data_IF_103932950907
#
_entry.id   IF_103932950907
#
_cell.length_a   1.000
_cell.length_b   1.000
_cell.length_c   1.000
_cell.angle_alpha   90.00
_cell.angle_beta   90.00
_cell.angle_gamma   90.00
#
_symmetry.space_group_name_H-M   'P 1'
#
loop_
_entity.id
_entity.type
_entity.pdbx_description
1 polymer ?
#
# COMPACT_ATOMS: atom_id res chain seq x y z
N UNK A 1 14.61 33.77 36.77
CA UNK A 1 13.47 32.58 35.91
C UNK A 1 14.33 33.28 34.24
N UNK A 2 14.15 34.51 33.99
CA UNK A 2 14.46 34.29 32.72
C UNK A 2 15.90 34.27 32.30
N UNK A 3 17.26 34.16 32.91
CA UNK A 3 18.12 33.77 32.61
C UNK A 3 18.40 32.28 32.36
N UNK A 4 18.39 31.74 33.46
CA UNK A 4 18.04 30.03 32.67
C UNK A 4 17.72 29.80 31.35
N UNK A 5 16.17 30.25 31.31
CA UNK A 5 15.68 30.02 30.45
C UNK A 5 16.42 30.03 29.25
N UNK A 6 17.25 31.28 29.06
CA UNK A 6 18.39 31.85 27.95
C UNK A 6 18.85 30.62 27.71
N UNK A 7 19.56 30.28 28.52
CA UNK A 7 20.82 29.71 29.08
C UNK A 7 20.57 28.04 28.29
N UNK A 8 19.21 27.79 28.64
CA UNK A 8 18.64 26.60 28.40
C UNK A 8 18.48 26.28 26.69
N UNK A 9 17.68 27.68 26.21
CA UNK A 9 17.39 27.57 24.79
C UNK A 9 18.72 27.71 23.91
N UNK A 10 19.87 28.36 24.59
CA UNK A 10 21.07 28.01 23.22
C UNK A 10 21.47 26.89 23.77
N UNK A 11 21.93 25.76 24.68
CA UNK A 11 22.31 24.87 24.92
C UNK A 11 21.80 24.23 24.15
N UNK A 12 20.11 24.12 23.97
CA UNK A 12 19.18 23.07 23.01
C UNK A 12 19.34 23.43 21.60
N UNK A 13 19.87 24.63 20.68
CA UNK A 13 20.41 25.32 19.72
C UNK A 13 21.58 24.22 19.56
N UNK A 14 22.67 24.62 20.49
CA UNK A 14 23.67 23.98 20.32
C UNK A 14 23.86 22.38 19.73
N UNK A 15 23.24 21.62 20.91
CA UNK A 15 22.83 20.39 20.95
C UNK A 15 22.10 19.36 19.39
N UNK A 16 21.02 20.53 19.47
CA UNK A 16 20.69 20.21 17.58
C UNK A 16 21.42 20.57 16.45
N UNK A 17 22.48 21.73 16.75
CA UNK A 17 23.55 21.96 15.59
C UNK A 17 24.57 20.78 15.71
N UNK A 18 25.15 19.94 16.65
CA UNK A 18 26.26 18.94 16.96
C UNK A 18 24.97 17.54 16.20
N UNK A 19 24.28 17.86 16.19
CA UNK A 19 23.08 16.54 15.87
C UNK A 19 22.55 16.43 14.46
N UNK A 20 22.84 17.89 13.98
CA UNK A 20 22.92 17.96 12.44
C UNK A 20 24.04 18.02 11.59
N UNK A 21 25.20 17.65 12.31
CA UNK A 21 26.58 18.08 11.88
C UNK A 21 27.14 16.41 11.92
N UNK A 22 26.80 15.73 13.39
CA UNK A 22 26.94 14.22 12.75
C UNK A 22 25.94 13.52 12.38
N UNK A 23 24.84 13.80 12.16
CA UNK A 23 23.73 12.85 11.67
C UNK A 23 23.08 13.39 10.66
N UNK A 24 22.74 15.02 10.31
CA UNK A 24 22.28 15.22 9.15
C UNK A 24 22.13 15.10 7.43
N UNK A 25 21.63 14.72 6.90
CA UNK A 25 21.89 14.38 4.94
C UNK A 25 22.94 15.58 5.04
N UNK A 26 23.85 14.72 4.05
CA UNK A 26 25.19 15.71 3.97
C UNK A 26 24.90 16.84 2.41
N UNK A 27 23.56 16.79 1.89
CA UNK A 27 23.37 17.49 0.70
C UNK A 27 22.33 18.73 1.49
N UNK A 28 21.37 18.39 2.80
CA UNK A 28 20.84 19.68 3.37
C UNK A 28 21.16 19.71 4.47
N UNK A 29 21.89 19.01 5.23
CA UNK A 29 21.92 19.32 6.70
C UNK A 29 21.12 19.02 7.69
N UNK A 30 20.15 18.60 7.62
CA UNK A 30 18.85 18.04 7.95
C UNK A 30 18.78 16.67 8.78
N UNK A 31 17.87 16.74 9.82
CA UNK A 31 17.85 14.98 10.12
C UNK A 31 16.60 14.60 9.57
N UNK A 32 16.55 13.21 9.14
CA UNK A 32 15.92 12.44 8.42
C UNK A 32 14.72 12.46 9.95
N UNK A 33 13.57 13.24 9.40
CA UNK A 33 12.47 12.98 10.32
C UNK A 33 12.10 11.57 10.07
N UNK A 34 12.12 10.52 10.93
CA UNK A 34 11.60 9.18 11.10
C UNK A 34 10.34 8.92 11.43
N UNK A 35 9.22 8.43 10.52
CA UNK A 35 7.95 8.24 11.18
C UNK A 35 8.18 7.09 11.55
N UNK A 36 7.28 7.42 12.87
CA UNK A 36 7.27 5.95 13.65
C UNK A 36 6.62 4.96 12.95
N UNK A 37 6.57 3.58 12.86
CA UNK A 37 5.76 2.59 12.24
C UNK A 37 4.72 2.67 12.90
N UNK A 38 3.57 2.76 12.32
CA UNK A 38 2.40 3.04 12.15
C UNK A 38 2.18 1.58 12.82
N UNK A 39 1.18 1.15 13.95
CA UNK A 39 1.01 -0.29 14.33
C UNK A 39 -0.54 -0.58 13.90
N UNK A 40 -0.11 -1.47 12.67
CA UNK A 40 -1.43 -2.01 12.09
C UNK A 40 -1.96 -3.10 13.16
N UNK A 41 -3.44 -2.87 13.14
CA UNK A 41 -4.37 -4.29 14.17
C UNK A 41 -3.90 -5.24 13.37
N UNK A 42 -4.12 -6.14 14.23
CA UNK A 42 -4.41 -7.72 13.54
C UNK A 42 -5.71 -8.12 12.37
N UNK A 43 -6.54 -7.55 12.92
CA UNK A 43 -7.59 -6.94 11.87
C UNK A 43 -7.57 -6.22 10.70
N UNK A 44 -6.37 -5.77 10.77
CA UNK A 44 -6.15 -4.79 9.51
C UNK A 44 -5.48 -5.25 8.67
N UNK A 45 -4.52 -6.34 9.39
CA UNK A 45 -3.50 -7.22 8.90
C UNK A 45 -4.20 -7.88 8.09
N UNK A 46 -4.98 -8.42 8.36
CA UNK A 46 -6.46 -10.20 7.66
C UNK A 46 -6.81 -9.68 6.68
N UNK A 47 -7.51 -7.98 6.54
CA UNK A 47 -8.36 -7.68 5.55
C UNK A 47 -7.06 -6.85 4.52
N UNK A 48 -6.08 -6.54 4.44
CA UNK A 48 -4.68 -6.47 3.45
C UNK A 48 -4.73 -7.75 2.83
N UNK A 49 -4.15 -9.02 3.70
CA UNK A 49 -3.90 -9.95 3.15
C UNK A 49 -4.95 -10.53 2.11
N UNK A 50 -6.25 -9.98 2.65
CA UNK A 50 -7.46 -10.80 1.93
C UNK A 50 -7.24 -9.93 0.65
N UNK A 51 -7.60 -8.61 0.48
CA UNK A 51 -7.23 -7.68 -0.78
C UNK A 51 -6.12 -8.58 -1.60
N UNK A 52 -5.09 -8.49 -0.81
CA UNK A 52 -3.92 -8.90 -1.49
C UNK A 52 -3.98 -10.32 -2.36
N UNK A 53 -4.61 -11.20 -1.89
CA UNK A 53 -4.58 -12.93 -2.38
C UNK A 53 -5.78 -12.69 -3.61
N UNK A 54 -6.79 -11.65 -2.82
CA UNK A 54 -8.03 -11.37 -4.71
C UNK A 54 -6.96 -10.36 -5.60
N UNK A 55 -5.90 -9.50 -5.31
CA UNK A 55 -5.71 -8.72 -6.69
C UNK A 55 -4.45 -10.15 -7.08
N UNK A 56 -3.34 -10.72 -6.13
CA UNK A 56 -2.65 -11.79 -6.85
C UNK A 56 -4.11 -12.38 -8.04
N UNK A 57 -4.62 -13.05 -6.90
CA UNK A 57 -5.49 -14.01 -8.37
C UNK A 57 -6.07 -13.49 -9.48
N UNK A 58 -6.39 -12.24 -9.39
CA UNK A 58 -6.52 -11.35 -10.71
C UNK A 58 -5.96 -10.82 -11.52
N UNK A 59 -4.30 -11.03 -10.86
CA UNK A 59 -3.69 -10.74 -11.50
C UNK A 59 -2.83 -12.21 -12.40
N UNK A 60 -2.91 -13.22 -11.71
CA UNK A 60 -2.83 -14.64 -12.49
C UNK A 60 -3.50 -14.85 -13.18
N UNK A 61 -5.21 -14.53 -13.10
CA UNK A 61 -6.20 -14.73 -14.29
C UNK A 61 -5.19 -13.70 -15.55
N UNK A 62 -4.98 -12.57 -15.33
CA UNK A 62 -4.65 -11.86 -16.54
C UNK A 62 -3.64 -12.40 -17.03
N UNK A 63 -2.50 -13.70 -16.53
CA UNK A 63 -0.85 -14.15 -16.88
C UNK A 63 -1.76 -15.02 -17.55
N UNK A 64 -2.51 -16.01 -17.19
CA UNK A 64 -3.21 -17.01 -18.30
C UNK A 64 -4.12 -16.39 -19.56
N UNK A 65 -4.87 -15.88 -19.09
CA UNK A 65 -4.85 -15.19 -20.36
C UNK A 65 -4.39 -14.79 -21.56
N UNK A 66 -3.51 -14.11 -21.10
CA UNK A 66 -2.76 -13.77 -21.81
C UNK A 66 -1.64 -14.97 -22.65
N UNK A 67 -1.52 -15.67 -21.63
CA UNK A 67 -1.12 -16.71 -22.49
C UNK A 67 -1.44 -17.40 -23.37
N UNK A 68 -3.03 -17.69 -22.67
CA UNK A 68 -4.19 -18.78 -23.87
C UNK A 68 -4.28 -17.68 -24.84
N UNK A 69 -4.39 -16.38 -24.98
CA UNK A 69 -4.57 -15.89 -26.15
C UNK A 69 -3.09 -15.70 -27.14
N UNK A 70 -2.10 -16.07 -26.46
CA UNK A 70 -1.09 -16.11 -27.25
C UNK A 70 -0.86 -17.33 -27.90
N UNK A 71 -1.11 -18.38 -27.47
CA UNK A 71 -1.49 -19.58 -27.53
C UNK A 71 -2.39 -19.58 -28.71
N UNK A 72 -3.28 -18.54 -29.04
CA UNK A 72 -4.20 -18.79 -29.85
C UNK A 72 -5.88 -19.63 -29.53
N UNK A 73 -5.70 -20.49 -28.48
CA UNK A 73 -6.79 -21.28 -27.96
C UNK A 73 -7.86 -20.36 -27.46
N UNK A 74 -8.01 -18.98 -27.55
CA UNK A 74 -9.62 -18.78 -27.18
C UNK A 74 -9.76 -17.27 -27.93
N UNK A 75 -11.51 -17.04 -28.48
CA UNK A 75 -11.57 -16.33 -29.49
C UNK A 75 -12.22 -15.15 -28.94
N UNK A 76 -12.06 -13.84 -28.58
CA UNK A 76 -12.81 -12.70 -28.26
C UNK A 76 -14.13 -12.98 -28.06
N UNK A 77 -15.09 -14.28 -28.63
CA UNK A 77 -16.31 -14.71 -28.74
C UNK A 77 -16.63 -15.07 -27.19
N UNK A 78 -15.43 -16.08 -26.54
CA UNK A 78 -15.65 -16.90 -25.12
C UNK A 78 -15.26 -15.81 -24.28
N UNK A 79 -14.63 -15.27 -24.14
CA UNK A 79 -14.48 -14.23 -23.32
C UNK A 79 -15.48 -13.19 -23.03
N UNK A 80 -16.46 -12.80 -23.94
CA UNK A 80 -17.59 -12.20 -23.43
C UNK A 80 -18.55 -13.20 -23.14
N UNK A 81 -18.47 -14.39 -23.71
CA UNK A 81 -19.68 -15.56 -22.71
C UNK A 81 -19.30 -15.39 -21.42
N UNK A 82 -18.24 -15.59 -20.93
CA UNK A 82 -17.72 -15.93 -19.45
C UNK A 82 -18.16 -14.58 -18.71
N UNK A 83 -18.17 -13.60 -19.02
CA UNK A 83 -18.29 -12.49 -18.61
C UNK A 83 -19.92 -12.29 -18.63
N UNK A 84 -20.81 -12.70 -19.17
CA UNK A 84 -22.05 -12.48 -19.39
C UNK A 84 -22.73 -13.76 -18.55
N UNK A 85 -22.17 -14.52 -18.43
CA UNK A 85 -22.76 -15.95 -17.64
C UNK A 85 -22.46 -15.14 -15.56
N UNK A 86 -21.39 -14.72 -15.64
CA UNK A 86 -21.28 -14.58 -14.32
C UNK A 86 -22.16 -13.17 -14.11
N UNK A 87 -22.26 -12.13 -14.90
CA UNK A 87 -23.12 -10.95 -14.62
C UNK A 87 -24.41 -11.87 -14.51
N UNK A 88 -24.90 -12.59 -14.86
CA UNK A 88 -25.99 -13.17 -15.11
C UNK A 88 -26.62 -13.83 -13.64
N UNK A 89 -25.04 -15.10 -12.96
CA UNK A 89 -25.24 -15.34 -12.04
C UNK A 89 -25.24 -14.93 -10.84
N UNK A 90 -24.58 -13.43 -10.72
CA UNK A 90 -24.73 -12.32 -9.87
C UNK A 90 -26.21 -11.87 -9.67
N UNK A 91 -26.74 -11.33 -10.64
CA UNK A 91 -28.37 -11.14 -11.10
C UNK A 91 -29.14 -11.52 -9.92
N UNK A 92 -28.83 -13.07 -10.74
CA UNK A 92 -29.90 -13.82 -10.43
C UNK A 92 -29.53 -14.77 -8.45
N UNK A 93 -28.44 -14.31 -7.88
CA UNK A 93 -28.36 -14.54 -6.32
C UNK A 93 -28.86 -13.49 -6.14
N UNK A 94 -28.81 -12.17 -6.48
CA UNK A 94 -29.16 -10.89 -5.72
C UNK A 94 -30.88 -11.02 -5.73
N UNK A 95 -31.48 -11.78 -6.71
CA UNK A 95 -33.30 -11.55 -6.90
C UNK A 95 -33.63 -12.99 -5.73
N UNK A 96 -32.77 -13.99 -5.76
CA UNK A 96 -33.00 -15.38 -4.87
C UNK A 96 -32.55 -14.93 -3.04
N UNK A 97 -31.92 -14.31 -2.77
CA UNK A 97 -31.49 -13.98 -1.26
C UNK A 97 -30.87 -15.55 -0.16
N UNK A 98 -29.72 -15.61 -0.71
CA UNK A 98 -28.92 -16.71 -0.02
C UNK A 98 -27.88 -16.26 0.63
#
# INVERSE_FOLDING_TARGET
>A
MAKFNVIQKQRRASVQERKRAVHGDPNTGKLKLRTPPVSISGKRKRKLFKKWRRVSSNLVIDQEQKEAIEKGLVTMEDVEMAVAEGEQFTRIMCIFGV
#
